data_IF_883884229597
#
_entry.id   IF_883884229597
#
_cell.length_a   1.000
_cell.length_b   1.000
_cell.length_c   1.000
_cell.angle_alpha   90.00
_cell.angle_beta   90.00
_cell.angle_gamma   90.00
#
_symmetry.space_group_name_H-M   'P 1'
#
loop_
_entity.id
_entity.type
_entity.pdbx_description
1 polymer ?
#
# COMPACT_ATOMS: atom_id res chain seq x y z
N UNK A 1 1.52 -0.33 25.64
CA UNK A 1 1.92 -0.48 23.95
C UNK A 1 2.52 1.06 23.27
N UNK A 2 3.68 0.78 22.75
CA UNK A 2 4.43 2.02 22.20
C UNK A 2 3.36 2.46 20.88
N UNK A 3 4.10 4.14 20.80
CA UNK A 3 3.30 4.48 19.53
C UNK A 3 2.78 4.07 18.73
N UNK A 4 4.69 3.33 18.12
CA UNK A 4 4.83 2.63 16.96
C UNK A 4 4.05 1.22 16.71
N UNK A 5 3.89 0.65 17.86
CA UNK A 5 3.77 -0.54 17.50
C UNK A 5 1.97 -0.93 17.49
N UNK A 6 1.00 0.90 18.14
CA UNK A 6 0.03 1.28 17.45
C UNK A 6 -0.55 1.23 16.29
N UNK A 7 0.59 2.20 15.70
CA UNK A 7 0.37 2.49 14.24
C UNK A 7 0.46 1.86 13.19
N UNK A 8 1.59 0.08 13.90
CA UNK A 8 2.22 -0.83 12.55
C UNK A 8 0.72 -1.52 12.64
N UNK A 9 -0.21 -1.79 14.11
CA UNK A 9 -1.07 -2.86 13.66
C UNK A 9 -1.86 -1.91 12.38
N UNK A 10 -2.42 -0.62 12.87
CA UNK A 10 -3.57 -0.35 12.01
C UNK A 10 -2.85 -0.23 10.20
N UNK A 11 -1.30 -0.31 10.46
CA UNK A 11 -1.41 -0.23 9.22
C UNK A 11 -1.40 -1.35 8.42
N UNK A 12 -0.65 -2.49 9.17
CA UNK A 12 -1.59 -3.99 8.64
C UNK A 12 -2.34 -4.39 8.24
N UNK A 13 -3.72 -3.82 9.40
CA UNK A 13 -4.69 -4.16 8.83
C UNK A 13 -5.24 -3.80 7.94
N UNK A 14 -4.67 -2.04 7.62
CA UNK A 14 -4.84 -1.28 6.33
C UNK A 14 -4.54 -2.23 4.56
N UNK A 15 -3.30 -2.55 5.33
CA UNK A 15 -2.68 -3.34 3.82
C UNK A 15 -3.29 -4.73 3.75
N UNK A 16 -3.82 -5.47 4.51
CA UNK A 16 -4.66 -6.69 4.41
C UNK A 16 -5.78 -6.24 3.67
N UNK A 17 -6.66 -5.06 4.48
CA UNK A 17 -8.16 -4.29 3.36
C UNK A 17 -7.22 -3.96 2.47
N UNK A 18 -6.49 -3.57 1.80
CA UNK A 18 -5.96 -3.40 0.33
C UNK A 18 -6.02 -4.48 -0.57
N UNK A 19 -5.47 -5.56 0.07
CA UNK A 19 -5.62 -6.58 -0.78
C UNK A 19 -6.37 -7.51 -0.85
N UNK A 20 -7.71 -6.89 -0.05
CA UNK A 20 -8.70 -7.84 0.14
C UNK A 20 -9.69 -7.64 -0.62
N UNK A 21 -9.77 -5.89 -0.81
CA UNK A 21 -10.68 -4.97 -1.58
C UNK A 21 -10.47 -4.98 -2.61
N UNK A 22 -11.70 -4.30 -3.91
CA UNK A 22 -11.39 -3.94 -5.78
C UNK A 22 -9.98 -3.00 -5.41
N UNK A 23 -9.12 -3.06 -6.74
CA UNK A 23 -8.11 -1.86 -6.69
C UNK A 23 -8.45 -1.55 -8.17
N UNK A 24 -9.12 -1.65 -9.04
CA UNK A 24 -10.04 -1.37 -9.96
C UNK A 24 -11.12 -1.56 -10.10
N UNK A 25 -12.08 -0.42 -11.03
CA UNK A 25 -13.35 -1.32 -11.30
C UNK A 25 -13.70 -0.62 -13.03
N UNK A 26 -14.01 -1.76 -13.94
CA UNK A 26 -14.44 -2.12 -15.43
C UNK A 26 -15.97 -2.17 -15.54
N UNK A 27 -16.90 -0.83 -15.12
CA UNK A 27 -18.38 -0.94 -14.74
C UNK A 27 -18.85 -1.66 -13.72
N UNK A 28 -19.46 -3.10 -13.79
CA UNK A 28 -19.86 -3.51 -12.51
C UNK A 28 -18.64 -4.38 -12.06
N UNK A 29 -17.55 -4.77 -12.92
CA UNK A 29 -16.71 -5.95 -12.89
C UNK A 29 -15.22 -5.37 -11.83
N UNK A 30 -15.61 -6.09 -10.57
CA UNK A 30 -14.36 -5.27 -9.95
C UNK A 30 -12.87 -6.16 -9.92
N UNK A 31 -11.98 -5.79 -9.81
CA UNK A 31 -10.57 -6.11 -10.61
C UNK A 31 -9.94 -6.14 -8.95
N UNK A 32 -9.60 -7.37 -8.69
CA UNK A 32 -8.70 -7.52 -7.72
C UNK A 32 -7.35 -6.90 -8.15
N UNK A 33 -6.09 -7.32 -6.91
CA UNK A 33 -4.75 -6.56 -7.02
C UNK A 33 -4.37 -7.04 -7.53
N UNK A 34 -4.15 -8.95 -7.66
CA UNK A 34 -3.61 -10.32 -8.03
C UNK A 34 -3.49 -10.16 -9.76
N UNK A 35 -4.49 -9.50 -10.48
CA UNK A 35 -4.83 -9.45 -11.73
C UNK A 35 -4.41 -8.07 -12.11
N UNK A 36 -4.05 -6.91 -11.58
CA UNK A 36 -3.23 -5.59 -12.29
C UNK A 36 -1.57 -6.02 -11.98
N UNK A 37 -0.70 -6.00 -13.32
CA UNK A 37 0.14 -5.65 -13.27
C UNK A 37 1.12 -5.04 -12.29
N UNK A 38 2.51 -5.93 -11.92
CA UNK A 38 3.10 -5.01 -11.32
C UNK A 38 3.03 -5.38 -9.57
N UNK A 39 1.72 -6.29 -9.26
CA UNK A 39 0.81 -6.28 -8.21
C UNK A 39 1.83 -6.62 -6.85
N UNK A 40 2.90 -7.02 -7.20
CA UNK A 40 3.80 -7.83 -6.55
C UNK A 40 4.94 -7.18 -6.12
N UNK A 41 5.11 -5.86 -6.82
CA UNK A 41 6.14 -4.55 -6.08
C UNK A 41 5.13 -4.09 -5.39
N UNK A 42 4.13 -3.72 -5.08
CA UNK A 42 2.86 -2.74 -3.99
C UNK A 42 3.37 -4.25 -2.93
N UNK A 43 3.17 -5.52 -2.94
CA UNK A 43 2.98 -6.63 -1.83
C UNK A 43 4.15 -6.39 -1.37
N UNK A 44 5.39 -6.35 -1.87
CA UNK A 44 6.82 -6.74 -1.67
C UNK A 44 7.43 -5.74 -0.48
N UNK A 45 6.77 -4.12 -1.30
CA UNK A 45 7.14 -2.95 -0.83
C UNK A 45 6.46 -2.93 0.88
N UNK A 46 5.21 -2.97 0.99
CA UNK A 46 4.79 -3.22 1.91
C UNK A 46 5.24 -4.32 3.06
N UNK A 47 5.43 -5.30 2.07
CA UNK A 47 6.12 -6.66 3.72
C UNK A 47 7.27 -6.20 3.84
N UNK A 48 8.36 -5.34 3.06
CA UNK A 48 9.55 -4.74 3.94
C UNK A 48 9.35 -3.92 4.85
N UNK A 49 8.50 -2.99 4.36
CA UNK A 49 8.08 -2.00 5.02
C UNK A 49 7.69 -2.32 6.75
N UNK A 50 6.84 -3.00 6.65
CA UNK A 50 6.60 -3.85 8.17
C UNK A 50 7.59 -4.92 8.68
N UNK A 51 7.90 -5.35 8.00
CA UNK A 51 9.06 -6.19 8.38
C UNK A 51 10.34 -5.47 9.13
N UNK A 52 10.86 -3.74 8.54
CA UNK A 52 11.62 -3.27 8.89
C UNK A 52 11.46 -2.15 10.28
N UNK A 53 9.95 -2.34 10.42
CA UNK A 53 9.26 -1.24 10.88
C UNK A 53 10.17 -1.02 12.39
N UNK A 54 10.50 -2.29 13.13
CA UNK A 54 10.84 -2.23 14.20
C UNK A 54 12.65 -2.09 14.53
N UNK A 55 12.75 -3.34 13.19
CA UNK A 55 14.81 -3.35 13.35
C UNK A 55 15.38 -2.25 12.69
N UNK A 56 14.59 -1.53 11.39
CA UNK A 56 15.36 -0.30 10.74
C UNK A 56 14.31 0.22 10.22
N UNK A 57 14.31 1.17 11.34
CA UNK A 57 13.67 2.53 10.94
C UNK A 57 13.65 3.14 9.48
N UNK A 58 14.55 3.55 9.60
CA UNK A 58 14.92 4.41 7.84
C UNK A 58 14.68 3.38 6.67
N UNK A 59 14.86 2.39 6.92
CA UNK A 59 14.75 1.10 5.68
C UNK A 59 13.05 1.27 5.41
N UNK A 60 12.09 0.71 6.65
CA UNK A 60 10.69 1.28 6.93
C UNK A 60 10.16 2.67 6.32
N UNK A 61 11.17 3.95 6.44
CA UNK A 61 10.64 5.12 5.59
C UNK A 61 10.76 5.09 4.55
N UNK A 62 11.28 4.87 3.83
CA UNK A 62 11.93 4.61 2.65
C UNK A 62 10.76 4.13 2.19
N UNK A 63 10.26 2.33 2.49
CA UNK A 63 9.75 1.66 1.89
C UNK A 63 7.98 2.00 2.40
N UNK A 64 7.92 2.91 2.66
CA UNK A 64 6.94 3.95 3.14
C UNK A 64 5.89 4.49 1.55
N UNK A 65 7.58 5.17 1.25
CA UNK A 65 7.43 5.88 -0.16
C UNK A 65 7.32 5.15 -1.32
N UNK A 66 8.22 3.92 -1.06
CA UNK A 66 7.90 2.63 -2.13
C UNK A 66 6.85 2.60 -2.28
N UNK A 67 6.43 2.03 -1.38
CA UNK A 67 4.89 1.35 -0.88
C UNK A 67 3.59 2.24 -1.94
N UNK A 68 3.80 3.38 -1.28
CA UNK A 68 2.85 4.79 -2.05
C UNK A 68 2.72 4.67 -3.65
N UNK A 69 4.59 4.85 -4.16
CA UNK A 69 4.82 5.17 -5.66
C UNK A 69 4.04 3.67 -6.58
N UNK A 70 4.40 2.72 -5.79
CA UNK A 70 4.10 0.92 -5.85
C UNK A 70 2.84 1.41 -6.24
N UNK A 71 1.87 1.98 -5.19
CA UNK A 71 0.39 1.51 -5.41
C UNK A 71 -0.07 2.57 -6.50
N UNK A 72 0.54 3.86 -6.97
CA UNK A 72 0.30 4.45 -7.16
C UNK A 72 0.20 3.84 -9.15
N UNK A 73 1.42 3.44 -9.38
CA UNK A 73 1.92 2.23 -10.79
C UNK A 73 0.89 0.97 -10.94
N UNK A 74 0.61 0.46 -9.36
CA UNK A 74 -0.16 -0.78 -9.78
C UNK A 74 -2.13 -0.29 -10.19
N UNK A 75 -2.21 0.80 -9.46
CA UNK A 75 -3.19 1.94 -10.24
C UNK A 75 -2.26 2.17 -11.46
N UNK A 76 -3.17 3.61 -11.91
CA UNK A 76 -2.35 3.54 -13.38
C UNK A 76 -2.07 2.77 -14.67
N UNK A 77 -1.50 1.58 -13.74
CA UNK A 77 -1.19 0.73 -15.34
C UNK A 77 -2.27 0.00 -16.03
N UNK A 78 -3.38 0.20 -15.58
CA UNK A 78 -4.79 -0.75 -15.44
C UNK A 78 -4.88 -0.54 -17.36
N UNK A 79 -4.11 0.51 -18.15
CA UNK A 79 -4.21 0.81 -19.32
C UNK A 79 -3.85 -0.50 -20.31
N UNK A 80 -2.87 -1.31 -19.63
CA UNK A 80 -2.82 -2.39 -20.22
C UNK A 80 -3.67 -3.89 -20.22
N UNK A 81 -4.79 -3.68 -20.72
CA UNK A 81 -6.16 -4.52 -20.56
C UNK A 81 -5.98 -5.61 -21.04
N UNK A 82 -5.27 -5.73 -21.30
CA UNK A 82 -4.60 -7.33 -22.11
C UNK A 82 -4.11 -7.93 -20.79
N UNK A 83 -3.62 -7.59 -20.10
CA UNK A 83 -3.21 -7.93 -18.81
C UNK A 83 -4.16 -9.30 -17.70
N UNK A 84 -5.27 -8.29 -17.80
CA UNK A 84 -6.70 -8.31 -16.47
C UNK A 84 -7.94 -8.81 -17.87
N UNK A 85 -7.86 -9.26 -18.97
CA UNK A 85 -9.10 -9.40 -19.76
C UNK A 85 -8.38 -10.42 -20.83
N UNK A 86 -8.06 -11.45 -21.07
CA UNK A 86 -7.77 -12.58 -22.03
C UNK A 86 -8.33 -12.19 -23.21
N UNK A 87 -9.27 -11.73 -23.91
CA UNK A 87 -10.17 -11.76 -24.86
C UNK A 87 -10.84 -10.60 -25.13
N UNK A 88 -11.53 -9.96 -24.41
CA UNK A 88 -12.95 -9.11 -24.64
C UNK A 88 -12.61 -7.72 -23.22
N UNK A 89 -11.30 -6.84 -23.66
CA UNK A 89 -11.40 -5.37 -22.68
C UNK A 89 -12.85 -4.69 -22.66
N UNK A 90 -13.30 -4.52 -22.04
CA UNK A 90 -14.22 -3.72 -22.07
C UNK A 90 -13.61 -1.74 -22.16
N UNK A 91 -15.04 -1.55 -23.34
CA UNK A 91 -14.76 0.24 -23.40
C UNK A 91 -15.43 0.78 -22.54
N UNK A 92 -14.99 0.71 -21.46
CA UNK A 92 -15.45 1.56 -20.12
C UNK A 92 -13.91 2.09 -19.50
N UNK A 93 -14.06 3.30 -19.06
CA UNK A 93 -12.59 3.92 -18.15
C UNK A 93 -12.60 3.22 -17.16
N UNK A 94 -11.63 2.77 -16.75
CA UNK A 94 -11.43 1.96 -15.81
C UNK A 94 -11.51 3.25 -14.19
N UNK A 95 -12.05 3.07 -13.32
CA UNK A 95 -12.27 3.73 -11.95
C UNK A 95 -11.02 2.85 -10.85
N UNK A 96 -10.08 3.77 -10.23
CA UNK A 96 -9.27 3.23 -8.78
C UNK A 96 -10.47 3.23 -7.79
N UNK A 97 -10.33 1.48 -7.47
CA UNK A 97 -10.70 1.03 -6.47
C UNK A 97 -10.95 1.61 -5.20
N UNK A 98 -11.29 1.17 -3.86
CA UNK A 98 -10.76 1.38 -2.54
C UNK A 98 -9.73 1.15 -2.10
N UNK A 99 -8.87 -0.87 -2.83
CA UNK A 99 -7.28 -0.90 -2.43
C UNK A 99 -6.70 -0.25 -2.84
N UNK A 100 -6.45 1.17 -3.50
CA UNK A 100 -5.71 2.32 -3.71
C UNK A 100 -5.85 2.93 -2.24
N UNK A 101 -7.00 3.33 -2.35
CA UNK A 101 -6.86 4.41 -0.64
C UNK A 101 -6.90 3.54 0.41
N UNK A 102 -7.12 2.48 0.80
CA UNK A 102 -6.39 1.33 1.82
C UNK A 102 -4.43 1.64 1.43
N UNK A 103 -4.25 1.34 0.49
CA UNK A 103 -2.46 0.82 0.48
C UNK A 103 -2.35 2.65 0.70
N UNK A 104 -2.99 3.69 0.48
CA UNK A 104 -1.55 4.89 0.68
C UNK A 104 -2.40 5.09 2.20
N UNK A 105 -3.13 5.17 2.84
CA UNK A 105 -3.78 5.25 4.33
C UNK A 105 -2.82 4.16 5.16
N UNK A 106 -2.67 2.91 4.33
CA UNK A 106 -2.03 2.02 5.53
C UNK A 106 -0.40 2.72 5.21
N UNK A 107 0.13 3.17 4.43
CA UNK A 107 1.78 4.07 4.44
C UNK A 107 1.26 4.76 5.18
N UNK A 108 0.45 5.92 4.94
CA UNK A 108 0.42 7.24 6.22
C UNK A 108 0.50 6.76 7.39
N UNK A 109 -0.46 5.50 8.00
CA UNK A 109 -0.31 5.34 9.40
C UNK A 109 1.14 4.52 9.73
N UNK A 110 2.00 3.98 9.02
CA UNK A 110 3.38 3.12 9.26
C UNK A 110 4.30 4.41 9.31
N UNK A 111 4.33 5.69 8.76
CA UNK A 111 4.74 6.63 8.65
C UNK A 111 4.39 7.75 10.05
N UNK A 112 3.20 7.53 10.17
CA UNK A 112 3.11 8.47 11.76
C UNK A 112 3.56 7.84 12.88
N UNK A 113 3.59 6.11 12.50
CA UNK A 113 4.07 5.46 13.40
C UNK A 113 6.11 5.83 13.70
N UNK A 114 6.29 5.78 12.49
CA UNK A 114 7.87 6.32 12.44
C UNK A 114 8.26 7.43 12.88
N UNK A 115 7.14 8.38 12.54
CA UNK A 115 7.52 9.95 13.10
C UNK A 115 7.38 10.10 14.62
N UNK A 116 6.33 9.10 15.02
CA UNK A 116 6.19 9.10 16.56
C UNK A 116 7.26 8.93 17.45
N UNK A 117 8.15 7.70 16.72
CA UNK A 117 9.34 7.44 17.71
C UNK A 117 10.34 7.83 17.44
N UNK A 118 10.74 8.70 16.31
CA UNK A 118 11.60 9.49 16.27
C UNK A 118 11.70 10.55 16.93
N UNK A 119 10.35 11.03 17.14
CA UNK A 119 9.85 12.40 18.23
C UNK A 119 10.44 11.72 19.41
N UNK A 120 9.91 10.84 20.07
CA UNK A 120 9.75 9.69 21.29
C UNK A 120 11.44 10.12 21.57
N UNK A 121 12.63 9.43 20.66
CA UNK A 121 13.94 9.50 20.64
C UNK A 121 14.60 10.61 21.09
N UNK A 122 14.34 11.75 20.39
CA UNK A 122 14.46 13.45 20.78
C UNK A 122 14.41 13.90 21.78
N UNK A 123 13.00 13.65 22.64
CA UNK A 123 12.73 14.27 23.87
C UNK A 123 13.48 13.61 25.16
N UNK A 124 14.53 12.35 24.78
CA UNK A 124 15.60 12.18 25.98
C UNK A 124 16.42 13.48 26.41
N UNK A 125 16.84 14.23 26.55
CA UNK A 125 18.14 14.65 26.40
C UNK A 125 19.54 13.57 27.25
N UNK A 126 20.19 13.56 27.21
CA UNK A 126 21.84 12.66 27.32
C UNK A 126 22.29 13.83 28.84
#
# INVERSE_FOLDING_TARGET
MTPLAKWTIVSVCLTALAVLVPWATYGDNDIELSRLPLWWTYAGAAAVMHACARIAPPVAAVFVVVEVVAAVVVATGYDQGSHVFDHVVPMVVPSPGAGVVFAVASAAAQGAGLRARARAARSVPA
#
